data_IF_386709665815
#
_entry.id   IF_386709665815
#
_cell.length_a   1.000
_cell.length_b   1.000
_cell.length_c   1.000
_cell.angle_alpha   90.00
_cell.angle_beta   90.00
_cell.angle_gamma   90.00
#
_symmetry.space_group_name_H-M   'P 1'
#
loop_
_entity.id
_entity.type
_entity.pdbx_description
1 polymer ?
#
# COMPACT_ATOMS: atom_id res chain seq x y z
N UNK A 1 -6.62 2.43 -5.08
CA UNK A 1 -5.90 1.48 -6.75
C UNK A 1 -4.49 2.33 -6.40
N UNK A 2 -3.79 3.72 -7.28
CA UNK A 2 -2.84 3.41 -7.30
C UNK A 2 -1.88 3.23 -6.38
N UNK A 3 -1.65 3.67 -5.19
CA UNK A 3 -1.00 3.05 -4.24
C UNK A 3 -0.61 1.60 -3.83
N UNK A 4 -1.85 0.99 -4.08
CA UNK A 4 -1.41 -0.71 -4.17
C UNK A 4 -0.76 -0.92 -5.26
N UNK A 5 -1.09 -0.59 -6.57
CA UNK A 5 -0.12 -0.60 -7.79
C UNK A 5 1.42 -0.20 -7.24
N UNK A 6 1.71 0.90 -6.73
CA UNK A 6 3.04 1.44 -6.33
C UNK A 6 3.63 0.30 -5.56
N UNK A 7 2.87 -0.10 -4.08
CA UNK A 7 3.40 -1.13 -3.73
C UNK A 7 3.84 -2.79 -4.15
N UNK A 8 2.63 -3.19 -5.59
CA UNK A 8 3.06 -4.31 -5.71
C UNK A 8 4.53 -4.20 -6.30
N UNK A 9 4.57 -3.02 -7.30
CA UNK A 9 5.72 -2.97 -8.05
C UNK A 9 6.85 -2.87 -7.42
N UNK A 10 6.94 -2.22 -6.30
CA UNK A 10 8.01 -2.36 -5.09
C UNK A 10 8.86 -1.24 -5.72
N UNK A 11 7.94 -0.10 -5.96
CA UNK A 11 8.41 1.43 -5.96
C UNK A 11 8.95 2.17 -4.88
N UNK A 12 8.43 2.34 -3.44
CA UNK A 12 9.18 2.37 -2.24
C UNK A 12 10.22 1.49 -2.34
N UNK A 13 10.13 0.88 -2.40
CA UNK A 13 11.53 -0.61 -1.84
C UNK A 13 12.64 0.21 -3.12
N UNK A 14 12.58 0.15 -4.54
CA UNK A 14 13.46 0.64 -5.33
C UNK A 14 14.17 1.85 -5.27
N UNK A 15 13.09 3.00 -4.60
CA UNK A 15 13.92 4.53 -4.50
C UNK A 15 14.53 4.04 -3.43
N UNK A 16 14.49 3.21 -2.29
CA UNK A 16 15.17 2.76 -1.52
C UNK A 16 16.29 1.96 -1.05
N UNK A 17 16.70 1.11 -2.27
CA UNK A 17 17.39 0.67 -3.05
C UNK A 17 18.46 1.78 -3.42
N UNK A 18 18.35 2.42 -4.69
CA UNK A 18 18.80 3.68 -4.91
C UNK A 18 19.39 5.12 -3.88
N UNK A 19 19.28 4.45 -2.76
CA UNK A 19 19.28 5.61 -1.65
C UNK A 19 18.76 6.25 -1.22
N UNK A 20 17.23 6.49 -1.12
CA UNK A 20 16.23 7.03 -0.97
C UNK A 20 16.08 8.05 -2.52
N UNK A 21 16.44 8.37 -3.16
CA UNK A 21 16.21 9.11 -4.35
C UNK A 21 16.63 8.32 -5.63
N UNK A 22 15.63 8.19 -6.66
CA UNK A 22 15.80 7.68 -8.22
C UNK A 22 15.16 8.42 -9.16
N UNK A 23 15.83 8.55 -9.69
CA UNK A 23 15.51 9.18 -11.33
C UNK A 23 14.92 8.06 -12.18
N UNK A 24 13.84 8.58 -12.90
CA UNK A 24 12.86 7.86 -13.66
C UNK A 24 13.53 6.62 -14.17
N UNK A 25 14.38 6.71 -15.18
CA UNK A 25 15.26 5.78 -15.95
C UNK A 25 15.86 4.92 -14.75
N UNK A 26 16.35 5.37 -13.66
CA UNK A 26 16.80 4.56 -12.90
C UNK A 26 15.99 3.27 -12.18
N UNK A 27 14.34 4.01 -12.06
CA UNK A 27 13.30 3.20 -11.23
C UNK A 27 12.86 2.45 -12.62
N UNK A 28 12.65 2.87 -14.00
CA UNK A 28 13.15 1.75 -14.99
C UNK A 28 13.47 0.55 -15.42
N UNK A 29 14.59 0.93 -14.94
CA UNK A 29 15.39 -0.15 -14.67
C UNK A 29 15.63 -1.62 -13.63
N UNK A 30 15.10 -1.20 -12.73
CA UNK A 30 14.96 -1.86 -11.23
C UNK A 30 13.65 -2.42 -11.50
N UNK A 31 12.66 -1.69 -11.87
CA UNK A 31 10.34 -2.35 -11.72
C UNK A 31 10.24 -2.95 -12.69
N UNK A 32 9.77 -4.04 -12.38
CA UNK A 32 9.19 -4.97 -13.67
C UNK A 32 8.06 -4.38 -14.25
N UNK A 33 8.22 -3.39 -15.63
CA UNK A 33 7.57 -2.81 -15.98
C UNK A 33 8.03 -2.98 -17.65
N UNK A 34 6.77 -3.44 -18.27
CA UNK A 34 7.08 -3.46 -19.94
C UNK A 34 8.02 -2.09 -20.39
N UNK A 35 8.36 -2.18 -21.26
CA UNK A 35 8.82 -0.94 -22.59
C UNK A 35 7.53 -0.21 -22.95
N UNK A 36 6.35 -0.85 -23.19
CA UNK A 36 5.40 -0.03 -24.12
C UNK A 36 4.25 0.41 -22.55
N UNK A 37 5.07 0.55 -21.46
CA UNK A 37 4.35 1.13 -19.94
C UNK A 37 4.84 2.40 -19.39
N UNK A 38 6.19 2.27 -19.98
CA UNK A 38 6.82 3.37 -19.64
C UNK A 38 6.45 4.72 -18.97
N UNK A 39 6.15 5.40 -20.40
CA UNK A 39 4.91 6.24 -19.85
C UNK A 39 4.29 6.43 -19.25
N UNK A 40 3.16 5.70 -19.12
CA UNK A 40 2.32 4.85 -18.01
C UNK A 40 2.73 5.00 -16.23
N UNK A 41 4.28 4.61 -16.02
CA UNK A 41 4.98 4.59 -14.89
C UNK A 41 5.19 6.05 -14.56
N UNK A 42 5.99 6.80 -15.65
CA UNK A 42 6.29 8.59 -15.26
C UNK A 42 4.78 9.38 -14.62
N UNK A 43 3.89 9.06 -15.71
CA UNK A 43 2.27 9.77 -15.36
C UNK A 43 2.09 9.22 -13.28
N UNK A 44 2.03 7.66 -13.40
CA UNK A 44 1.97 7.36 -11.74
C UNK A 44 2.51 7.63 -10.88
N UNK A 45 3.57 7.69 -10.96
CA UNK A 45 5.04 8.54 -10.21
C UNK A 45 4.30 9.86 -10.04
N UNK A 46 4.00 10.83 -11.34
CA UNK A 46 3.59 12.46 -11.24
C UNK A 46 2.86 12.42 -10.24
N UNK A 47 1.64 11.29 -10.36
CA UNK A 47 0.37 11.36 -8.96
C UNK A 47 1.07 11.14 -7.97
N UNK A 48 1.36 10.19 -7.77
CA UNK A 48 1.90 10.03 -6.10
C UNK A 48 2.80 10.87 -6.18
N UNK A 49 3.44 11.78 -6.42
CA UNK A 49 4.44 12.65 -5.90
C UNK A 49 3.24 14.18 -5.56
N UNK A 50 2.02 13.72 -6.57
CA UNK A 50 1.24 15.56 -6.09
C UNK A 50 0.13 14.91 -4.94
N UNK A 51 0.10 14.00 -4.86
CA UNK A 51 -0.87 12.98 -3.72
C UNK A 51 0.43 13.11 -2.51
N UNK A 52 1.33 13.88 -2.34
CA UNK A 52 2.14 13.54 -1.30
C UNK A 52 2.88 12.26 -0.97
N UNK A 53 2.75 11.39 -1.35
CA UNK A 53 3.24 9.75 -1.21
C UNK A 53 4.76 10.11 -1.45
N UNK A 54 5.34 10.55 -2.65
CA UNK A 54 6.41 10.72 -2.71
C UNK A 54 7.14 12.04 -3.05
N UNK A 55 8.21 12.94 -3.09
CA UNK A 55 9.23 14.13 -3.49
C UNK A 55 9.55 14.04 -4.85
N UNK A 56 9.34 15.10 -5.49
CA UNK A 56 9.64 14.98 -6.74
C UNK A 56 10.23 16.46 -6.97
N UNK A 57 11.73 16.36 -7.38
CA UNK A 57 12.85 17.19 -7.76
C UNK A 57 12.55 17.41 -9.38
N UNK A 58 11.72 18.69 -9.92
CA UNK A 58 11.98 18.93 -11.09
C UNK A 58 13.21 18.99 -11.82
N UNK A 59 13.74 18.55 -12.98
CA UNK A 59 14.94 18.84 -13.96
C UNK A 59 14.70 20.43 -14.09
N UNK A 60 15.44 21.09 -13.21
CA UNK A 60 15.83 22.65 -13.32
C UNK A 60 16.79 22.51 -15.18
N UNK A 61 16.00 23.49 -15.86
CA UNK A 61 16.93 24.22 -17.00
C UNK A 61 18.14 25.04 -16.67
N UNK A 62 18.94 24.14 -16.53
CA UNK A 62 20.56 25.09 -15.80
C UNK A 62 20.55 26.51 -16.84
N UNK A 63 20.33 27.38 -16.01
CA UNK A 63 21.17 28.57 -17.01
C UNK A 63 23.12 28.64 -17.30
N UNK A 64 23.05 28.00 -17.33
CA UNK A 64 24.62 27.94 -16.73
C UNK A 64 25.40 26.55 -17.15
N UNK A 65 25.94 27.14 -18.43
CA UNK A 65 26.59 26.10 -19.53
C UNK A 65 28.11 25.21 -18.83
N UNK A 66 27.79 24.21 -17.75
CA UNK A 66 28.71 23.28 -17.46
C UNK A 66 27.69 22.00 -16.79
N UNK A 67 28.15 21.37 -17.55
CA UNK A 67 27.34 19.80 -17.61
C UNK A 67 26.87 19.32 -16.36
N UNK A 68 25.90 18.48 -16.07
CA UNK A 68 25.33 17.26 -16.30
C UNK A 68 23.65 17.68 -16.65
N UNK A 69 23.67 17.23 -17.93
CA UNK A 69 22.08 17.04 -18.16
C UNK A 69 21.59 16.17 -17.47
N UNK A 70 20.61 15.95 -16.44
CA UNK A 70 19.60 15.15 -15.93
C UNK A 70 18.35 15.49 -16.66
N UNK A 71 17.72 15.73 -17.17
CA UNK A 71 16.37 16.24 -17.96
C UNK A 71 15.32 15.51 -17.37
N UNK A 72 15.56 14.44 -16.27
CA UNK A 72 14.85 13.81 -15.88
C UNK A 72 14.45 13.89 -14.15
N UNK A 73 13.27 13.81 -13.93
CA UNK A 73 12.50 14.04 -12.65
C UNK A 73 13.19 13.03 -11.77
N UNK A 74 13.87 13.62 -10.59
CA UNK A 74 13.95 12.83 -9.61
C UNK A 74 13.39 12.62 -8.42
N UNK A 75 12.70 11.40 -8.02
CA UNK A 75 11.82 10.91 -7.23
C UNK A 75 12.15 10.70 -5.60
N UNK A 76 12.18 10.80 -4.58
CA UNK A 76 12.29 10.45 -3.32
C UNK A 76 11.22 10.32 -2.27
N UNK A 77 11.61 9.53 -1.42
CA UNK A 77 10.82 8.97 -0.36
C UNK A 77 10.34 10.37 0.78
N UNK A 78 9.54 10.41 1.09
CA UNK A 78 9.15 10.98 2.29
C UNK A 78 8.24 10.45 3.13
N UNK A 79 8.54 10.65 4.55
CA UNK A 79 7.87 9.84 5.64
C UNK A 79 6.90 9.11 5.84
N UNK A 80 5.68 9.56 4.26
CA UNK A 80 4.23 8.48 3.86
C UNK A 80 5.35 7.17 3.50
N UNK A 81 6.04 7.44 1.92
CA UNK A 81 6.32 6.37 1.54
C UNK A 81 7.57 5.91 2.40
N UNK A 82 8.15 6.20 2.92
CA UNK A 82 9.14 5.24 3.56
C UNK A 82 8.52 4.44 5.14
N UNK A 83 7.35 4.66 5.31
CA UNK A 83 6.66 3.42 6.14
C UNK A 83 6.40 2.23 4.88
N UNK A 84 6.31 2.35 4.13
CA UNK A 84 5.61 1.25 2.89
C UNK A 84 7.16 0.75 2.44
N UNK A 85 8.20 0.36 2.90
CA UNK A 85 9.42 0.37 2.51
C UNK A 85 9.45 -0.84 3.09
N UNK A 86 9.58 -1.80 2.77
CA UNK A 86 10.30 -3.51 3.14
C UNK A 86 11.32 -3.23 3.80
N UNK A 87 12.01 -3.19 5.00
CA UNK A 87 13.43 -3.35 4.81
C UNK A 87 13.95 -5.01 5.66
N UNK A 88 14.54 -5.39 4.50
CA UNK A 88 15.14 -6.94 4.64
C UNK A 88 16.12 -7.12 5.47
N UNK A 89 16.58 -6.32 5.74
CA UNK A 89 17.82 -5.85 6.98
C UNK A 89 17.56 -7.17 8.03
N UNK A 90 18.78 -7.67 8.67
CA UNK A 90 18.18 -8.05 10.00
C UNK A 90 17.47 -7.40 11.56
N UNK A 91 18.00 -6.37 11.12
CA UNK A 91 17.12 -4.84 11.63
C UNK A 91 16.05 -4.67 11.52
N UNK A 92 14.99 -5.37 12.13
CA UNK A 92 13.58 -5.38 11.74
C UNK A 92 13.00 -4.71 12.77
N UNK A 93 13.92 -3.24 13.06
CA UNK A 93 13.18 -2.12 13.51
C UNK A 93 12.15 -1.12 12.92
N UNK A 94 12.21 -1.41 11.68
CA UNK A 94 11.55 -0.18 11.04
C UNK A 94 10.00 -0.81 10.51
N UNK A 95 9.04 -0.10 10.81
CA UNK A 95 7.47 -0.50 10.51
C UNK A 95 7.21 -0.05 8.90
N UNK A 96 6.84 -1.53 8.76
CA UNK A 96 6.24 -1.67 7.09
C UNK A 96 4.71 -1.81 7.24
N UNK A 97 3.75 -0.73 6.79
CA UNK A 97 2.84 -0.91 6.50
C UNK A 97 2.12 -1.26 4.53
N UNK A 98 3.14 -1.57 4.04
CA UNK A 98 2.83 -2.36 3.17
C UNK A 98 1.81 -3.36 2.99
N UNK A 99 1.93 -4.34 3.76
CA UNK A 99 0.91 -5.40 3.99
C UNK A 99 -0.72 -4.64 4.38
N UNK A 100 -1.16 -3.51 4.91
CA UNK A 100 -2.18 -3.21 5.63
C UNK A 100 -2.79 -2.79 4.14
N UNK A 101 -1.48 -1.52 3.67
CA UNK A 101 -2.35 -1.40 2.23
C UNK A 101 -2.73 -2.13 0.99
N UNK A 102 -1.67 -3.39 0.68
CA UNK A 102 -2.72 -4.41 0.45
C UNK A 102 -4.01 -5.11 1.13
N UNK A 103 -3.93 -5.19 2.16
CA UNK A 103 -5.25 -5.87 2.78
C UNK A 103 -6.96 -4.79 2.57
N UNK A 104 -6.56 -3.74 3.19
CA UNK A 104 -8.02 -2.60 2.59
C UNK A 104 -7.95 -2.45 1.44
N UNK A 105 -7.23 -2.86 0.25
CA UNK A 105 -7.20 -2.97 -1.05
C UNK A 105 -7.62 -4.28 -2.11
N UNK A 106 -8.23 -4.87 -1.33
CA UNK A 106 -8.26 -6.28 -1.79
C UNK A 106 -10.12 -6.07 -2.29
N UNK A 107 -10.16 -7.12 -3.16
CA UNK A 107 -11.29 -6.71 -4.21
C UNK A 107 -12.52 -6.78 -3.32
N UNK A 108 -12.63 -7.74 -2.04
CA UNK A 108 -13.67 -7.49 -1.46
C UNK A 108 -14.12 -6.09 -0.48
N UNK A 109 -12.59 -5.69 -0.08
CA UNK A 109 -13.03 -4.46 0.97
C UNK A 109 -13.35 -3.40 -0.49
N UNK A 110 -13.30 -3.10 -1.85
CA UNK A 110 -13.21 -2.30 -2.73
C UNK A 110 -14.49 -2.20 -3.03
N UNK A 111 -15.06 -3.79 -3.27
CA UNK A 111 -16.39 -4.20 -3.70
C UNK A 111 -17.29 -3.04 -2.43
N UNK A 112 -17.22 -4.10 -1.10
CA UNK A 112 -18.07 -3.41 0.38
C UNK A 112 -17.77 -1.59 -0.22
N UNK A 113 -16.76 -1.10 0.05
CA UNK A 113 -16.59 0.22 -0.28
C UNK A 113 -17.97 0.92 -1.81
N UNK A 114 -17.90 -0.17 -3.06
CA UNK A 114 -18.80 0.59 -3.56
C UNK A 114 -19.90 0.34 -3.78
N UNK A 115 -20.57 -0.36 -2.44
CA UNK A 115 -21.69 -0.31 -2.53
C UNK A 115 -22.29 0.19 -1.05
N UNK A 116 -21.60 0.93 -0.79
CA UNK A 116 -21.90 1.98 0.26
C UNK A 116 -22.87 2.89 -0.07
N UNK A 117 -23.54 3.53 -0.99
CA UNK A 117 -24.58 4.05 -1.54
C UNK A 117 -25.88 3.46 -1.46
N UNK A 118 -25.82 2.34 -2.16
CA UNK A 118 -27.08 1.04 -2.09
C UNK A 118 -27.13 0.38 -0.68
N UNK A 119 -26.33 -0.06 0.44
CA UNK A 119 -26.19 -0.41 1.61
C UNK A 119 -27.04 1.06 2.52
N UNK A 120 -26.64 2.15 2.49
CA UNK A 120 -27.36 3.27 3.15
C UNK A 120 -28.73 3.76 2.39
N UNK A 121 -29.03 3.28 1.06
CA UNK A 121 -30.03 3.85 0.47
C UNK A 121 -31.70 2.92 0.92
N UNK A 122 -32.89 3.07 0.91
CA UNK A 122 -33.87 2.22 1.13
C UNK A 122 -34.32 1.41 0.22
N UNK A 123 -33.40 1.46 -0.49
CA UNK A 123 -33.86 0.09 -1.89
C UNK A 123 -34.18 -1.05 -1.51
N UNK A 124 -35.05 -1.07 -0.29
CA UNK A 124 -35.81 -2.35 0.10
C UNK A 124 -37.08 -2.47 -0.90
N UNK A 125 -36.72 -3.50 -1.70
CA UNK A 125 -37.50 -3.90 -2.73
C UNK A 125 -38.54 -5.08 -2.23
N UNK A 126 -39.79 -4.71 -1.90
CA UNK A 126 -41.21 -4.86 -1.36
C UNK A 126 -41.36 -6.25 -0.46
N UNK A 127 -40.41 -6.83 -0.41
CA UNK A 127 -40.29 -7.89 0.33
C UNK A 127 -39.32 -8.03 1.72
N UNK A 128 -39.58 -8.46 2.80
CA UNK A 128 -39.19 -8.17 4.30
C UNK A 128 -37.95 -8.78 4.26
N UNK A 129 -37.01 -9.10 3.39
CA UNK A 129 -35.85 -9.56 3.29
C UNK A 129 -35.21 -8.50 4.51
N UNK A 130 -34.18 -9.12 5.87
CA UNK A 130 -33.67 -7.92 6.37
C UNK A 130 -32.49 -7.62 5.96
N UNK A 131 -32.27 -6.19 5.87
CA UNK A 131 -31.50 -5.60 5.10
C UNK A 131 -30.08 -6.03 5.23
N UNK A 132 -28.99 -6.57 4.78
CA UNK A 132 -27.63 -6.62 5.26
C UNK A 132 -26.94 -6.04 6.67
N UNK A 133 -26.47 -6.13 7.50
CA UNK A 133 -25.92 -5.39 8.36
C UNK A 133 -25.17 -4.47 7.90
N UNK A 134 -24.20 -5.03 6.92
CA UNK A 134 -22.81 -4.42 7.13
C UNK A 134 -23.10 -4.20 5.66
N UNK A 135 -22.38 -3.16 4.75
CA UNK A 135 -22.48 -2.76 2.87
C UNK A 135 -21.11 -3.98 2.52
N UNK A 136 -20.46 -4.41 3.50
CA UNK A 136 -18.94 -5.99 3.00
C UNK A 136 -20.69 -6.93 2.81
N UNK A 137 -21.23 -7.52 4.02
CA UNK A 137 -22.38 -8.14 3.88
C UNK A 137 -23.45 -8.03 2.47
N UNK A 138 -23.66 -6.90 2.28
CA UNK A 138 -24.45 -6.68 1.27
C UNK A 138 -23.66 -6.99 -0.22
N UNK A 139 -22.26 -6.65 -0.28
CA UNK A 139 -21.24 -6.64 -1.33
C UNK A 139 -21.12 -8.20 -2.27
N UNK A 140 -20.59 -8.73 -0.77
CA UNK A 140 -19.75 -9.98 -0.92
C UNK A 140 -20.91 -11.18 -0.36
N UNK A 141 -22.09 -11.03 -0.36
CA UNK A 141 -23.15 -12.04 0.16
C UNK A 141 -22.81 -13.13 1.69
N UNK A 142 -21.60 -12.45 2.05
CA UNK A 142 -21.85 -13.09 3.74
C UNK A 142 -20.44 -11.99 4.33
N UNK A 143 -20.38 -12.52 6.05
CA UNK A 143 -19.67 -11.71 6.35
C UNK A 143 -18.25 -11.56 6.47
N UNK A 144 -17.34 -10.95 6.93
CA UNK A 144 -15.65 -10.53 6.68
C UNK A 144 -15.33 -12.30 6.91
N UNK A 145 -15.65 -12.89 8.02
CA UNK A 145 -14.97 -14.28 8.28
C UNK A 145 -15.53 -15.58 7.41
N UNK A 146 -16.57 -15.15 6.92
CA UNK A 146 -17.12 -16.31 6.05
C UNK A 146 -16.37 -16.01 4.65
N UNK A 147 -16.05 -14.92 4.49
CA UNK A 147 -15.06 -14.80 3.46
C UNK A 147 -13.58 -15.37 3.80
N UNK A 148 -13.42 -14.90 4.62
CA UNK A 148 -11.93 -15.07 5.24
C UNK A 148 -11.82 -16.72 5.56
N UNK A 149 -12.96 -17.32 6.05
CA UNK A 149 -12.90 -18.89 5.89
C UNK A 149 -12.53 -19.53 4.59
N UNK A 150 -13.20 -19.35 4.13
CA UNK A 150 -13.43 -19.30 2.51
C UNK A 150 -12.05 -19.78 1.60
N UNK A 151 -11.38 -18.07 1.76
CA UNK A 151 -10.53 -17.62 1.00
C UNK A 151 -9.14 -17.41 1.69
N UNK A 152 -8.24 -18.28 1.38
CA UNK A 152 -7.28 -18.62 2.87
C UNK A 152 -6.11 -17.20 2.30
N UNK A 153 -6.22 -16.82 0.96
CA UNK A 153 -5.34 -15.71 0.46
C UNK A 153 -6.04 -14.66 0.74
N UNK A 154 -6.94 -14.27 0.93
CA UNK A 154 -7.92 -12.62 1.53
C UNK A 154 -7.54 -13.14 3.26
N UNK A 155 -7.71 -14.36 3.67
CA UNK A 155 -7.24 -14.62 5.41
C UNK A 155 -5.75 -13.65 5.51
N UNK A 156 -4.59 -14.45 4.56
CA UNK A 156 -3.32 -14.32 4.69
C UNK A 156 -2.86 -12.64 4.65
N UNK A 157 -3.71 -12.62 3.72
CA UNK A 157 -3.00 -10.58 3.46
C UNK A 157 -3.71 -9.91 4.41
N UNK A 158 -4.89 -10.23 4.96
CA UNK A 158 -5.74 -9.37 6.04
C UNK A 158 -4.91 -9.50 7.67
N UNK A 159 -4.55 -10.65 7.64
CA UNK A 159 -3.79 -11.10 8.73
C UNK A 159 -2.41 -10.52 8.94
N UNK A 160 -1.76 -10.49 7.92
CA UNK A 160 -0.34 -9.70 7.43
C UNK A 160 -0.75 -7.98 7.54
N UNK A 161 -1.83 -7.81 7.12
CA UNK A 161 -2.35 -6.03 7.34
C UNK A 161 -2.41 -5.99 8.81
N UNK A 162 -3.04 -6.77 9.41
CA UNK A 162 -3.34 -6.77 10.83
C UNK A 162 -2.10 -6.63 11.65
N UNK A 163 -1.17 -7.50 11.15
CA UNK A 163 0.36 -7.96 12.10
C UNK A 163 0.85 -6.50 11.53
N UNK A 164 1.09 -5.59 10.61
CA UNK A 164 1.85 -5.04 10.11
C UNK A 164 2.13 -3.58 11.09
N UNK A 165 1.62 -3.19 12.04
CA UNK A 165 1.53 -2.24 12.88
C UNK A 165 1.81 -2.72 14.31
N UNK A 166 1.46 -3.94 14.59
CA UNK A 166 2.17 -4.36 16.16
C UNK A 166 3.56 -4.10 16.71
N UNK A 167 4.18 -3.89 15.43
CA UNK A 167 6.02 -3.29 15.87
C UNK A 167 6.04 -1.64 16.29
N UNK A 168 4.50 -1.04 16.44
CA UNK A 168 4.23 0.46 16.63
C UNK A 168 4.39 0.32 17.99
N UNK A 169 4.37 -0.83 19.01
CA UNK A 169 3.91 -0.42 20.09
C UNK A 169 4.79 -1.59 20.83
N UNK A 170 6.19 -0.72 21.32
CA UNK A 170 6.83 -1.57 22.18
C UNK A 170 6.44 -2.50 23.51
N UNK A 171 5.35 -1.97 24.16
CA UNK A 171 4.67 -2.57 25.11
C UNK A 171 4.35 -4.06 24.96
N UNK A 172 3.70 -3.92 23.64
CA UNK A 172 3.37 -5.81 23.22
C UNK A 172 4.29 -6.84 23.80
N UNK A 173 5.74 -6.62 22.83
CA UNK A 173 6.79 -7.85 23.11
C UNK A 173 6.59 -7.57 24.83
N UNK A 174 6.95 -6.78 25.69
CA UNK A 174 7.19 -7.32 27.18
C UNK A 174 6.23 -8.21 28.02
N UNK A 175 4.58 -8.32 27.07
CA UNK A 175 4.40 -9.27 28.05
C UNK A 175 4.35 -10.87 27.28
N UNK A 176 4.75 -10.69 26.15
CA UNK A 176 5.55 -12.46 25.86
C UNK A 176 6.36 -13.17 26.60
N UNK A 177 6.87 -12.26 26.77
CA UNK A 177 8.33 -12.52 27.89
C UNK A 177 8.02 -12.77 29.54
N UNK A 178 6.94 -12.23 29.91
CA UNK A 178 6.80 -12.35 31.30
C UNK A 178 5.71 -13.10 32.23
N UNK A 179 5.94 -14.53 31.62
CA UNK A 179 5.69 -15.42 32.69
C UNK A 179 6.56 -16.50 32.96
N UNK A 180 7.16 -16.58 34.26
CA UNK A 180 7.87 -17.84 34.53
C UNK A 180 6.80 -18.90 34.89
N UNK A 181 7.31 -19.80 34.53
CA UNK A 181 6.58 -21.36 34.63
C UNK A 181 6.82 -21.62 36.53
N UNK A 182 5.80 -21.70 37.35
CA UNK A 182 5.90 -22.14 38.47
C UNK A 182 6.35 -23.24 38.87
N UNK A 183 7.29 -23.30 39.75
CA UNK A 183 7.54 -24.26 40.94
C UNK A 183 7.76 -23.70 42.30
#
# INVERSE_FOLDING_TARGET
MALQCAVKLGIPNAIHRCGGTASLSELLAVLPVDSNKHDKLARLMRFMTMSGLFACVPATECDSGAAIMTTENVYGLTPVSRILVSDTGIDRRYVNLSPFVLAVTTQYQVNAAMHLAKWFGNETTGVEEEAPETPFMMANGTDFWGIASRDPKFNEVFNDGMGSDSRFNPACEMLRVGSPMGD
#
